data_IF_463191682168
#
_entry.id   IF_463191682168
#
_cell.length_a   1.000
_cell.length_b   1.000
_cell.length_c   1.000
_cell.angle_alpha   90.00
_cell.angle_beta   90.00
_cell.angle_gamma   90.00
#
_symmetry.space_group_name_H-M   'P 1'
#
loop_
_entity.id
_entity.type
_entity.pdbx_description
1 polymer ?
#
# COMPACT_ATOMS: atom_id res chain seq x y z
N UNK A 1 -2.91 -8.67 10.43
CA UNK A 1 -2.91 -8.34 8.99
C UNK A 1 -1.69 -7.78 8.48
N UNK A 2 -1.07 -8.34 7.32
CA UNK A 2 0.17 -7.27 7.21
C UNK A 2 -0.05 -5.99 6.55
N UNK A 3 -0.84 -5.64 5.57
CA UNK A 3 -0.78 -4.77 4.27
C UNK A 3 -2.07 -5.16 3.78
N UNK A 4 -2.51 -3.83 2.67
CA UNK A 4 -4.04 -3.64 2.31
C UNK A 4 -4.31 -4.36 1.10
N UNK A 5 -3.22 -5.37 0.81
CA UNK A 5 -3.85 -5.68 -1.21
C UNK A 5 -4.69 -6.08 -0.74
N UNK A 6 -5.55 -6.73 -2.02
CA UNK A 6 -6.60 -7.32 -2.14
C UNK A 6 -6.95 -8.95 -2.12
N UNK A 7 -5.97 -9.54 -2.07
CA UNK A 7 -5.27 -10.89 -1.69
C UNK A 7 -5.36 -10.96 -0.55
N UNK A 8 -4.92 -10.11 0.57
CA UNK A 8 -4.89 -10.14 1.95
C UNK A 8 -5.82 -9.86 3.16
N UNK A 9 -6.77 -9.18 2.00
CA UNK A 9 -7.60 -8.04 2.76
C UNK A 9 -9.45 -8.18 2.73
N UNK A 10 -9.33 -8.95 1.32
CA UNK A 10 -10.86 -9.58 0.50
C UNK A 10 -11.45 -10.17 1.05
N UNK A 11 -10.75 -11.58 1.55
CA UNK A 11 -11.82 -12.36 2.90
C UNK A 11 -12.42 -11.92 3.80
N UNK A 12 -11.81 -10.71 4.34
CA UNK A 12 -11.61 -10.70 5.76
C UNK A 12 -13.24 -10.49 6.34
N UNK A 13 -14.20 -9.67 5.27
CA UNK A 13 -16.12 -9.39 5.40
C UNK A 13 -16.40 -10.81 5.76
N UNK A 14 -16.53 -11.47 4.70
CA UNK A 14 -16.57 -13.20 4.72
C UNK A 14 -16.00 -14.03 6.19
N UNK A 15 -15.05 -13.60 6.78
CA UNK A 15 -14.36 -14.42 7.92
C UNK A 15 -15.56 -13.66 8.99
N UNK A 16 -15.61 -12.29 9.31
CA UNK A 16 -15.69 -12.17 10.67
C UNK A 16 -17.80 -12.09 9.98
N UNK A 17 -18.16 -12.43 9.19
CA UNK A 17 -19.74 -12.75 9.07
C UNK A 17 -19.75 -13.83 10.02
N UNK A 18 -18.61 -14.61 10.28
CA UNK A 18 -19.08 -15.93 10.78
C UNK A 18 -18.36 -16.16 12.42
N UNK A 19 -17.02 -15.47 12.67
CA UNK A 19 -16.53 -15.38 14.06
C UNK A 19 -16.33 -13.58 14.21
N UNK A 20 -16.61 -13.50 15.49
CA UNK A 20 -15.98 -12.17 16.21
C UNK A 20 -14.57 -12.05 16.74
N UNK A 21 -13.76 -12.19 15.91
CA UNK A 21 -12.46 -11.76 16.59
C UNK A 21 -12.06 -10.25 16.33
N UNK A 22 -11.01 -9.63 16.79
CA UNK A 22 -10.53 -8.36 16.49
C UNK A 22 -9.26 -8.52 15.17
N UNK A 23 -9.61 -7.33 14.45
CA UNK A 23 -8.40 -7.57 14.04
C UNK A 23 -7.32 -6.72 13.89
N UNK A 24 -6.13 -7.05 13.78
CA UNK A 24 -4.90 -6.03 13.78
C UNK A 24 -4.26 -5.09 12.99
N UNK A 25 -3.79 -4.36 12.58
CA UNK A 25 -3.14 -3.73 11.19
C UNK A 25 -3.04 -2.53 11.27
N UNK A 26 -2.06 -1.73 10.24
CA UNK A 26 -1.65 -0.40 10.01
C UNK A 26 -3.10 0.49 9.57
N UNK A 27 -2.66 1.90 9.68
CA UNK A 27 -3.46 2.65 10.01
C UNK A 27 -4.40 2.80 8.25
N UNK A 28 -3.57 2.57 6.89
CA UNK A 28 -4.10 2.46 5.52
C UNK A 28 -4.78 1.06 6.03
N UNK A 29 -4.28 -0.09 5.70
CA UNK A 29 -4.86 -1.35 5.79
C UNK A 29 -6.01 -1.47 6.48
N UNK A 30 -6.08 -0.96 7.81
CA UNK A 30 -7.43 -1.00 8.04
C UNK A 30 -8.66 -0.15 7.58
N UNK A 31 -8.30 1.15 7.11
CA UNK A 31 -9.06 1.57 6.52
C UNK A 31 -9.59 1.32 4.84
N UNK A 32 -8.88 0.29 4.80
CA UNK A 32 -9.10 -0.55 3.31
C UNK A 32 -10.35 -1.54 3.57
N UNK A 33 -9.46 -2.39 4.90
CA UNK A 33 -10.40 -3.21 5.62
C UNK A 33 -11.97 -2.75 5.70
N UNK A 34 -12.12 -1.54 6.29
CA UNK A 34 -13.31 -0.96 6.66
C UNK A 34 -14.29 -0.18 6.14
N UNK A 35 -13.54 -0.20 4.54
CA UNK A 35 -14.27 0.19 3.36
C UNK A 35 -15.30 -1.30 2.56
N UNK A 36 -14.70 -2.01 2.87
CA UNK A 36 -14.99 -3.19 2.62
C UNK A 36 -15.89 -4.08 3.50
N UNK A 37 -15.75 -4.23 4.72
CA UNK A 37 -16.48 -4.19 5.74
C UNK A 37 -17.86 -3.67 5.84
N UNK A 38 -18.11 -2.38 5.18
CA UNK A 38 -19.12 -1.68 5.34
C UNK A 38 -20.06 -1.83 3.75
N UNK A 39 -19.14 -2.19 2.61
CA UNK A 39 -19.83 -2.91 1.09
C UNK A 39 -20.31 -3.90 1.85
N UNK A 40 -19.45 -4.89 2.32
CA UNK A 40 -20.71 -6.21 2.73
C UNK A 40 -21.65 -6.41 3.80
N UNK A 41 -21.65 -5.05 4.76
CA UNK A 41 -22.62 -4.89 5.92
C UNK A 41 -22.27 -5.60 7.09
N UNK A 42 -20.69 -5.52 7.37
CA UNK A 42 -20.62 -6.47 8.19
C UNK A 42 -19.72 -5.69 9.02
N UNK A 43 -20.06 -5.58 10.62
CA UNK A 43 -19.06 -4.89 12.03
C UNK A 43 -18.24 -5.43 11.91
N UNK A 44 -16.99 -5.22 12.22
CA UNK A 44 -15.66 -5.69 12.87
C UNK A 44 -14.64 -5.12 14.12
N UNK A 45 -14.19 -5.54 14.90
CA UNK A 45 -13.47 -4.94 15.93
C UNK A 45 -12.19 -4.43 15.45
N UNK A 46 -11.78 -2.92 14.33
CA UNK A 46 -10.83 -2.93 14.20
C UNK A 46 -9.74 -2.39 14.99
N UNK A 47 -8.49 -3.00 15.16
CA UNK A 47 -7.34 -2.18 16.33
C UNK A 47 -6.17 -1.49 15.68
N UNK A 48 -5.79 -0.43 15.40
CA UNK A 48 -4.77 -0.65 14.65
C UNK A 48 -3.22 0.15 15.66
N UNK A 49 -2.63 -0.54 14.83
CA UNK A 49 -1.14 -0.99 15.23
C UNK A 49 -0.28 -0.20 14.08
N UNK A 50 0.98 -0.28 14.76
CA UNK A 50 2.32 0.41 14.00
C UNK A 50 3.70 -0.80 13.84
N UNK A 51 4.21 -0.24 12.43
CA UNK A 51 5.83 -1.00 12.92
C UNK A 51 6.34 -0.62 14.10
N UNK A 52 7.02 -1.68 14.53
CA UNK A 52 7.47 -1.13 16.00
C UNK A 52 6.81 -2.21 17.03
N UNK A 53 5.08 -1.86 17.01
CA UNK A 53 4.37 -2.15 18.19
C UNK A 53 4.80 -3.54 18.36
N UNK A 54 4.10 -3.83 20.15
CA UNK A 54 4.02 -5.36 20.56
C UNK A 54 3.05 -5.71 20.98
N UNK A 55 2.23 -6.84 20.48
CA UNK A 55 1.08 -7.20 21.15
C UNK A 55 0.83 -8.61 21.85
N UNK A 56 0.42 -8.57 22.86
CA UNK A 56 0.44 -10.19 23.40
C UNK A 56 -1.34 -10.77 23.06
N UNK A 57 -1.37 -11.64 22.87
CA UNK A 57 -2.28 -12.63 23.06
C UNK A 57 -2.42 -13.55 23.63
N UNK A 58 -3.78 -13.36 24.61
CA UNK A 58 -3.18 -14.47 25.68
C UNK A 58 -2.08 -14.61 27.07
N UNK A 59 -1.62 -15.67 26.72
CA UNK A 59 -0.43 -15.71 27.59
C UNK A 59 0.62 -16.38 26.83
N UNK A 60 0.39 -17.00 25.46
CA UNK A 60 0.89 -17.71 24.70
C UNK A 60 1.72 -16.98 23.18
N UNK A 61 1.29 -16.00 23.00
CA UNK A 61 1.25 -15.11 21.80
C UNK A 61 1.74 -13.93 22.37
N UNK A 62 3.15 -13.46 21.83
CA UNK A 62 4.11 -12.40 21.71
C UNK A 62 4.33 -11.79 20.25
N UNK A 63 3.44 -10.77 19.58
CA UNK A 63 3.50 -10.84 18.76
C UNK A 63 4.26 -9.01 18.31
N UNK A 64 5.08 -8.94 17.54
CA UNK A 64 6.11 -7.80 17.21
C UNK A 64 5.92 -7.56 16.05
N UNK A 65 5.47 -6.30 15.34
CA UNK A 65 4.91 -5.80 14.20
C UNK A 65 6.88 -5.23 13.73
N UNK A 66 7.35 -5.51 12.47
CA UNK A 66 8.53 -5.20 11.98
C UNK A 66 8.24 -4.28 10.75
N UNK A 67 8.65 -2.96 10.50
CA UNK A 67 8.53 -2.14 8.97
C UNK A 67 9.16 -3.01 7.94
N UNK A 68 8.02 -3.43 7.13
CA UNK A 68 8.73 -3.74 5.61
C UNK A 68 8.78 -2.57 4.11
N UNK A 69 8.92 -2.71 3.29
CA UNK A 69 8.76 -1.75 2.15
C UNK A 69 7.87 -2.78 1.40
N UNK A 70 7.22 -1.96 0.38
CA UNK A 70 6.26 -2.98 -0.76
C UNK A 70 5.62 -1.82 -1.26
N UNK A 71 4.56 -2.20 -2.47
CA UNK A 71 4.20 -1.35 -3.35
C UNK A 71 2.78 -0.43 -2.94
N UNK A 72 2.65 -0.80 -1.51
CA UNK A 72 1.25 -0.22 -0.51
C UNK A 72 2.54 0.25 0.62
N UNK A 73 1.81 1.48 1.20
CA UNK A 73 2.22 1.90 2.34
C UNK A 73 1.98 1.50 3.50
N UNK A 74 2.43 1.30 5.03
CA UNK A 74 2.37 0.89 5.87
C UNK A 74 2.19 -0.67 6.08
N UNK A 75 3.10 -1.45 4.77
CA UNK A 75 3.15 -2.82 5.34
C UNK A 75 4.07 -3.19 6.31
N UNK A 76 4.10 -4.22 6.97
CA UNK A 76 4.42 -5.11 8.04
C UNK A 76 4.93 -6.25 8.06
N UNK A 77 5.97 -7.27 8.64
CA UNK A 77 6.25 -8.11 8.82
C UNK A 77 5.66 -8.68 10.43
N UNK A 78 5.77 -9.66 10.67
CA UNK A 78 4.86 -10.15 12.14
C UNK A 78 6.17 -11.35 12.73
N UNK A 79 7.03 -11.16 13.51
CA UNK A 79 7.85 -12.38 14.71
C UNK A 79 6.69 -12.45 15.85
N UNK A 80 6.46 -13.66 16.20
CA UNK A 80 5.06 -14.37 16.52
C UNK A 80 6.18 -15.54 17.52
N UNK A 81 6.26 -15.02 18.89
CA UNK A 81 7.29 -15.27 19.55
C UNK A 81 5.65 -16.49 19.91
N UNK A 82 6.05 -17.72 20.70
CA UNK A 82 5.48 -18.90 21.35
C UNK A 82 6.29 -19.56 21.78
N UNK A 83 5.59 -20.42 22.80
CA UNK A 83 6.35 -21.59 23.71
C UNK A 83 7.09 -22.51 22.83
N UNK A 84 6.27 -23.19 21.69
CA UNK A 84 7.14 -23.82 20.97
C UNK A 84 8.13 -23.29 20.04
N UNK A 85 8.74 -21.94 19.88
CA UNK A 85 9.70 -21.01 19.02
C UNK A 85 8.79 -19.87 18.40
N UNK A 86 9.36 -19.33 17.43
CA UNK A 86 9.49 -18.29 16.85
C UNK A 86 9.15 -18.44 15.47
N UNK A 87 7.84 -17.69 15.00
CA UNK A 87 7.87 -17.83 13.60
C UNK A 87 7.81 -16.39 12.94
N UNK A 88 8.48 -16.33 12.07
CA UNK A 88 8.49 -14.97 11.24
C UNK A 88 7.55 -15.02 10.14
N UNK A 89 6.73 -14.12 10.14
CA UNK A 89 6.21 -14.11 8.97
C UNK A 89 6.08 -13.02 8.28
N UNK A 90 6.80 -13.18 6.72
CA UNK A 90 7.30 -11.73 5.91
C UNK A 90 6.10 -10.96 5.51
N UNK A 91 4.80 -11.13 5.58
CA UNK A 91 4.37 -10.09 4.63
C UNK A 91 4.63 -10.48 3.47
N UNK A 92 4.25 -9.65 2.25
CA UNK A 92 4.50 -9.58 1.03
C UNK A 92 5.83 -8.10 1.19
N UNK A 93 7.00 -8.30 0.48
CA UNK A 93 7.85 -7.53 1.05
C UNK A 93 8.95 -6.84 -0.61
N UNK A 94 9.52 -5.82 -0.88
CA UNK A 94 10.72 -5.33 -1.74
C UNK A 94 11.55 -4.94 -1.38
N UNK A 95 12.60 -5.16 -1.05
CA UNK A 95 14.09 -5.10 -0.51
C UNK A 95 14.26 -3.52 -1.29
N UNK A 96 14.18 -2.41 -1.15
CA UNK A 96 13.97 -1.24 -1.41
C UNK A 96 15.13 -0.23 -0.60
N UNK A 97 16.33 -0.19 -0.83
CA UNK A 97 17.12 0.97 0.18
C UNK A 97 16.97 2.08 -0.05
N UNK A 98 15.99 3.02 -1.11
CA UNK A 98 15.77 3.99 -1.14
C UNK A 98 14.28 4.37 -1.61
N UNK A 99 13.52 3.91 -0.67
CA UNK A 99 11.94 3.99 -0.88
C UNK A 99 11.40 5.48 -1.05
N UNK A 100 10.00 5.62 -1.58
CA UNK A 100 9.76 6.75 -1.69
C UNK A 100 9.34 7.69 0.04
N UNK A 101 9.17 6.66 0.93
CA UNK A 101 8.98 7.57 2.21
C UNK A 101 10.16 7.21 3.36
N UNK A 102 11.65 7.03 2.36
CA UNK A 102 12.01 7.14 3.25
C UNK A 102 13.20 6.17 4.60
N UNK A 103 11.61 5.33 4.47
CA UNK A 103 11.72 4.11 5.62
C UNK A 103 12.57 3.16 4.99
N UNK A 104 13.71 2.20 4.65
CA UNK A 104 13.93 1.08 4.63
C UNK A 104 13.61 0.06 5.23
N UNK A 105 13.02 -0.79 5.42
CA UNK A 105 13.37 -2.41 5.70
C UNK A 105 13.93 -2.07 7.23
N UNK A 106 13.34 -2.91 8.40
CA UNK A 106 14.27 -2.25 9.75
C UNK A 106 15.24 -3.66 9.58
N UNK A 107 16.09 -3.70 8.36
CA UNK A 107 16.70 -4.67 8.57
C UNK A 107 17.57 -4.75 9.96
N UNK A 108 17.88 -3.82 11.23
CA UNK A 108 18.63 -4.23 12.60
C UNK A 108 17.91 -5.08 12.61
N UNK A 109 16.22 -5.23 13.22
CA UNK A 109 15.60 -5.67 13.61
C UNK A 109 15.10 -7.17 13.17
N UNK A 110 15.35 -7.43 12.22
CA UNK A 110 15.32 -8.35 11.20
C UNK A 110 16.56 -9.10 11.54
N UNK A 111 17.97 -8.93 11.66
CA UNK A 111 19.31 -9.20 12.17
C UNK A 111 18.91 -9.54 13.42
N UNK A 112 18.09 -8.94 14.32
CA UNK A 112 18.08 -9.20 16.08
C UNK A 112 17.03 -10.89 15.99
N UNK A 113 15.59 -10.84 15.35
CA UNK A 113 15.18 -11.51 15.28
C UNK A 113 15.89 -13.22 14.85
N UNK A 114 16.85 -12.87 14.10
CA UNK A 114 17.78 -14.07 12.98
C UNK A 114 18.68 -14.51 14.38
N UNK A 115 19.26 -13.76 14.93
CA UNK A 115 20.30 -13.76 15.59
C UNK A 115 19.48 -15.01 17.26
N UNK A 116 18.18 -14.40 17.27
CA UNK A 116 17.71 -15.35 18.70
C UNK A 116 17.46 -16.42 17.74
N UNK A 117 16.91 -16.96 16.66
CA UNK A 117 16.62 -18.04 15.87
C UNK A 117 15.31 -18.04 15.56
N UNK A 118 15.03 -18.28 14.48
CA UNK A 118 12.97 -18.89 13.70
C UNK A 118 13.57 -19.93 13.56
N UNK A 119 11.75 -20.50 14.22
CA UNK A 119 11.30 -21.82 14.27
C UNK A 119 11.08 -22.28 12.60
N UNK A 120 9.73 -21.32 11.79
CA UNK A 120 9.43 -21.29 11.31
C UNK A 120 9.60 -19.88 10.43
N UNK A 121 9.82 -20.09 9.55
CA UNK A 121 9.40 -18.60 8.14
C UNK A 121 8.79 -18.79 7.10
N UNK A 122 7.67 -18.07 7.13
CA UNK A 122 6.28 -17.85 6.27
C UNK A 122 6.89 -16.46 5.13
N UNK A 123 7.66 -17.15 3.96
CA UNK A 123 8.25 -15.83 3.35
C UNK A 123 7.68 -15.85 1.47
N UNK A 124 7.35 -14.58 1.67
CA UNK A 124 7.22 -14.50 0.45
C UNK A 124 8.00 -14.69 -0.64
N UNK A 125 7.79 -15.90 -1.85
CA UNK A 125 8.65 -15.89 -2.46
C UNK A 125 8.35 -15.08 -3.81
N UNK A 126 7.02 -14.30 -4.42
CA UNK A 126 6.70 -13.76 -5.70
C UNK A 126 8.22 -13.70 -6.33
N UNK A 127 7.96 -13.71 -7.21
CA UNK A 127 9.35 -13.75 -8.34
C UNK A 127 10.37 -14.51 -8.36
N UNK A 128 10.27 -15.53 -6.88
CA UNK A 128 11.92 -16.05 -6.90
C UNK A 128 12.92 -17.06 -7.65
N UNK A 129 11.99 -17.43 -8.88
CA UNK A 129 12.60 -18.06 -9.51
C UNK A 129 13.07 -16.87 -10.88
N UNK A 130 12.81 -15.83 -11.02
CA UNK A 130 13.26 -14.89 -11.74
C UNK A 130 14.80 -14.37 -11.54
N UNK A 131 15.64 -14.72 -12.07
CA UNK A 131 16.75 -13.35 -11.86
C UNK A 131 16.58 -12.10 -12.16
N UNK A 132 17.74 -11.77 -11.10
CA UNK A 132 17.74 -10.35 -10.76
C UNK A 132 17.33 -9.38 -9.71
N UNK A 133 17.16 -8.12 -9.76
CA UNK A 133 16.05 -7.63 -8.72
C UNK A 133 15.20 -6.97 -9.32
N UNK A 134 14.20 -6.27 -8.27
CA UNK A 134 13.02 -5.28 -8.58
C UNK A 134 13.70 -3.48 -8.23
N UNK A 135 13.67 -2.79 -9.56
CA UNK A 135 13.84 -1.81 -9.37
C UNK A 135 13.04 -0.84 -8.25
N UNK A 136 14.04 0.12 -7.30
CA UNK A 136 13.50 0.74 -6.65
C UNK A 136 12.50 2.16 -7.48
N UNK A 137 11.26 2.00 -6.19
CA UNK A 137 10.39 3.10 -6.90
C UNK A 137 10.61 4.60 -7.30
N UNK A 138 12.08 5.29 -6.56
CA UNK A 138 12.97 5.75 -7.29
C UNK A 138 12.75 6.22 -8.62
N UNK A 139 13.57 5.13 -9.24
CA UNK A 139 13.69 4.93 -10.11
C UNK A 139 12.21 5.30 -11.11
N UNK A 140 11.46 4.78 -10.82
CA UNK A 140 10.07 4.72 -11.39
C UNK A 140 9.70 6.08 -11.50
N UNK A 141 10.34 7.15 -10.51
CA UNK A 141 9.92 8.16 -10.28
C UNK A 141 10.39 9.26 -11.33
N UNK A 142 11.71 9.23 -11.48
CA UNK A 142 12.40 9.46 -12.65
C UNK A 142 12.01 9.30 -14.13
N UNK A 143 11.75 8.72 -14.41
CA UNK A 143 11.01 8.20 -15.74
C UNK A 143 9.66 8.82 -15.52
N UNK A 144 8.56 8.56 -15.13
CA UNK A 144 7.21 9.47 -14.75
C UNK A 144 7.68 11.16 -15.15
N UNK A 145 8.83 11.36 -14.25
CA UNK A 145 8.61 12.54 -14.50
C UNK A 145 9.72 13.16 -15.97
N UNK A 146 9.84 12.34 -16.36
CA UNK A 146 10.37 12.76 -18.07
C UNK A 146 9.60 12.12 -18.72
N UNK A 147 8.28 11.89 -18.34
CA UNK A 147 7.05 11.51 -19.62
C UNK A 147 6.70 12.91 -19.38
N UNK A 148 6.43 13.58 -18.11
CA UNK A 148 5.81 14.73 -17.74
C UNK A 148 6.77 15.78 -18.47
N UNK A 149 7.39 15.79 -18.70
CA UNK A 149 8.60 16.66 -19.16
C UNK A 149 8.85 16.77 -20.89
N UNK A 150 8.51 15.77 -21.52
CA UNK A 150 8.51 15.94 -22.95
C UNK A 150 7.04 15.43 -23.57
N UNK A 151 6.02 15.04 -22.78
CA UNK A 151 4.87 14.92 -23.39
C UNK A 151 3.89 16.65 -23.50
N UNK A 152 3.33 16.26 -24.68
CA UNK A 152 2.79 17.80 -25.13
C UNK A 152 1.24 17.27 -25.41
N UNK A 153 0.70 16.39 -24.66
CA UNK A 153 -0.76 15.89 -24.74
C UNK A 153 -0.91 15.46 -24.19
N UNK A 154 -2.33 15.17 -23.47
CA UNK A 154 -3.24 14.53 -22.73
C UNK A 154 -2.20 13.16 -22.04
N UNK A 155 -1.78 12.99 -20.87
CA UNK A 155 -1.38 11.66 -20.23
C UNK A 155 -2.16 10.79 -19.20
N UNK A 156 -2.04 9.50 -19.66
CA UNK A 156 -2.89 8.46 -19.03
C UNK A 156 -2.15 7.84 -18.24
N UNK A 157 -2.26 7.29 -17.23
CA UNK A 157 -1.53 6.41 -16.45
C UNK A 157 -2.10 5.38 -15.62
N UNK A 158 -1.92 4.21 -15.98
CA UNK A 158 -2.91 3.21 -15.22
C UNK A 158 -1.99 2.50 -14.34
N UNK A 159 -2.50 2.21 -13.36
CA UNK A 159 -1.66 1.79 -11.82
C UNK A 159 -2.56 1.60 -10.63
N UNK A 160 -2.28 0.70 -10.05
CA UNK A 160 -2.77 -0.07 -8.78
C UNK A 160 -3.38 0.75 -8.06
N UNK A 161 -4.33 0.94 -7.74
CA UNK A 161 -5.12 2.00 -6.78
C UNK A 161 -4.33 1.81 -5.31
N UNK A 162 -3.91 0.55 -4.64
CA UNK A 162 -2.91 0.46 -3.61
C UNK A 162 -1.72 1.22 -3.82
N UNK A 163 -1.21 1.43 -4.67
CA UNK A 163 0.17 1.93 -5.12
C UNK A 163 0.47 3.55 -4.77
N UNK A 164 -0.40 3.69 -3.43
CA UNK A 164 -0.38 5.28 -2.98
C UNK A 164 0.78 6.05 -3.27
N UNK A 165 2.02 5.56 -2.82
CA UNK A 165 3.49 6.33 -3.47
C UNK A 165 3.75 6.71 -5.07
N UNK A 166 3.34 6.05 -5.25
CA UNK A 166 3.33 5.93 -7.25
C UNK A 166 2.29 7.03 -7.59
N UNK A 167 1.06 6.49 -6.71
CA UNK A 167 -0.16 8.09 -6.85
C UNK A 167 0.30 9.31 -6.69
N UNK A 168 1.26 9.33 -5.27
CA UNK A 168 1.60 10.43 -5.04
C UNK A 168 3.35 11.08 -6.02
N UNK A 169 3.90 10.12 -6.56
CA UNK A 169 4.65 10.98 -7.55
C UNK A 169 3.65 11.61 -8.59
N UNK A 170 3.22 10.68 -8.99
CA UNK A 170 1.87 11.24 -10.51
C UNK A 170 1.98 12.34 -10.07
N UNK A 171 1.09 12.48 -8.95
CA UNK A 171 -0.02 13.86 -8.16
C UNK A 171 1.73 15.21 -8.35
N UNK A 172 2.35 14.73 -7.70
CA UNK A 172 4.18 15.76 -7.66
C UNK A 172 4.06 16.48 -8.84
N UNK A 173 4.16 15.28 -9.95
CA UNK A 173 4.88 15.57 -10.96
C UNK A 173 3.79 16.16 -11.96
N UNK A 174 2.30 16.18 -11.67
CA UNK A 174 1.36 17.12 -12.43
C UNK A 174 1.35 18.42 -12.22
N UNK A 175 1.38 18.22 -10.85
CA UNK A 175 1.15 19.58 -10.41
C UNK A 175 2.59 20.51 -10.74
N UNK A 176 4.26 20.19 -10.27
CA UNK A 176 5.15 20.14 -11.07
C UNK A 176 4.87 21.05 -12.49
N UNK A 177 4.33 20.47 -13.55
CA UNK A 177 4.10 20.41 -14.97
C UNK A 177 3.15 21.76 -14.83
N UNK A 178 2.02 21.91 -13.90
CA UNK A 178 1.01 22.53 -14.18
C UNK A 178 -0.27 22.02 -14.99
N UNK A 179 -0.30 20.73 -14.30
CA UNK A 179 -1.33 20.18 -15.38
C UNK A 179 -2.57 19.24 -14.01
N UNK A 180 -3.76 19.51 -14.51
CA UNK A 180 -4.90 18.93 -13.71
C UNK A 180 -5.05 17.63 -13.88
N UNK A 181 -5.52 16.81 -12.24
CA UNK A 181 -5.65 15.40 -12.45
C UNK A 181 -7.05 15.08 -12.08
N UNK A 182 -7.42 13.97 -12.86
CA UNK A 182 -8.75 13.46 -12.98
C UNK A 182 -8.20 12.05 -12.29
N UNK A 183 -9.26 11.43 -11.88
CA UNK A 183 -8.93 10.20 -11.34
C UNK A 183 -10.62 9.10 -11.95
N UNK A 184 -9.64 8.00 -12.42
CA UNK A 184 -11.39 7.39 -13.14
C UNK A 184 -10.98 5.95 -12.24
N UNK A 185 -12.33 5.48 -12.36
CA UNK A 185 -12.39 4.02 -11.74
C UNK A 185 -12.47 3.89 -10.25
N UNK A 186 -13.48 2.97 -9.64
CA UNK A 186 -14.21 2.91 -8.51
C UNK A 186 -13.11 2.47 -7.67
N UNK A 187 -12.16 1.48 -8.06
CA UNK A 187 -11.38 1.56 -6.74
C UNK A 187 -10.26 2.43 -6.80
N UNK A 188 -9.65 3.30 -7.42
CA UNK A 188 -8.79 4.41 -7.52
C UNK A 188 -9.57 5.76 -7.10
N UNK A 189 -11.05 5.71 -6.78
CA UNK A 189 -11.59 7.06 -6.46
C UNK A 189 -11.23 6.35 -4.76
N UNK A 190 -11.84 5.35 -4.65
CA UNK A 190 -12.22 5.13 -3.50
C UNK A 190 -10.45 5.48 -2.49
N UNK A 191 -9.79 4.80 -3.15
CA UNK A 191 -8.29 4.48 -2.38
C UNK A 191 -7.48 6.05 -2.49
N UNK A 192 -7.62 6.78 -3.17
CA UNK A 192 -7.18 7.98 -3.26
C UNK A 192 -7.88 8.84 -2.20
N UNK A 193 -9.01 9.05 -1.99
CA UNK A 193 -10.03 9.69 -1.06
C UNK A 193 -9.83 8.98 0.27
N UNK A 194 -9.98 7.94 0.67
CA UNK A 194 -9.26 7.12 1.83
C UNK A 194 -7.54 7.58 1.96
N UNK A 195 -6.50 7.56 1.11
CA UNK A 195 -5.92 7.92 1.61
C UNK A 195 -5.44 9.53 1.88
N UNK A 196 -6.33 10.32 1.12
CA UNK A 196 -6.37 11.76 1.27
C UNK A 196 -6.53 12.19 2.99
N UNK A 197 -8.18 11.30 3.23
CA UNK A 197 -8.58 11.55 4.69
C UNK A 197 -7.13 11.59 5.63
N UNK A 198 -6.38 10.11 5.24
CA UNK A 198 -5.91 9.88 6.34
C UNK A 198 -4.37 10.34 6.15
N UNK A 199 -4.26 11.16 5.22
CA UNK A 199 -2.85 12.12 5.40
C UNK A 199 -1.87 11.32 4.10
N UNK A 200 -2.04 10.08 3.74
CA UNK A 200 -1.20 9.74 2.74
C UNK A 200 -0.56 10.00 1.70
N UNK A 201 -1.68 10.62 0.99
CA UNK A 201 -1.84 11.76 -0.33
C UNK A 201 -1.73 13.51 0.21
N UNK A 202 -0.84 14.19 -0.47
CA UNK A 202 -1.40 15.48 -0.96
C UNK A 202 -1.43 15.77 -1.91
N UNK A 203 -2.71 16.48 -2.04
CA UNK A 203 -3.18 17.08 -3.03
C UNK A 203 -3.04 18.57 -2.77
N UNK A 204 -2.27 19.60 -3.82
CA UNK A 204 -2.68 20.70 -3.76
C UNK A 204 -4.05 21.31 -4.44
N UNK A 205 -5.05 22.26 -3.48
CA UNK A 205 -5.87 22.42 -3.67
C UNK A 205 -6.16 23.27 -5.04
N UNK A 206 -7.54 22.72 -5.93
CA UNK A 206 -7.90 22.52 -7.16
C UNK A 206 -6.77 21.83 -8.48
N UNK A 207 -6.16 21.21 -7.42
CA UNK A 207 -4.87 20.48 -8.57
C UNK A 207 -6.06 18.84 -9.47
N UNK A 208 -6.91 18.63 -8.06
CA UNK A 208 -8.01 17.39 -8.59
C UNK A 208 -9.35 17.91 -9.32
N UNK A 209 -9.61 17.49 -10.05
CA UNK A 209 -10.99 17.88 -10.97
C UNK A 209 -11.77 16.64 -11.14
N UNK A 210 -13.09 17.20 -11.56
CA UNK A 210 -14.00 15.90 -11.38
C UNK A 210 -13.99 15.19 -13.12
N UNK A 211 -13.60 14.34 -13.21
CA UNK A 211 -14.19 13.39 -14.42
C UNK A 211 -14.66 13.96 -15.50
N UNK A 212 -15.93 14.96 -15.13
CA UNK A 212 -16.88 14.90 -16.38
C UNK A 212 -16.52 16.43 -17.00
N UNK A 213 -15.26 17.28 -15.74
CA UNK A 213 -14.48 18.82 -15.97
C UNK A 213 -14.00 18.41 -17.03
N UNK A 214 -13.26 17.31 -17.37
CA UNK A 214 -11.95 17.39 -18.17
C UNK A 214 -11.94 17.07 -19.31
N UNK A 215 -13.04 17.30 -20.14
CA UNK A 215 -13.82 18.05 -21.63
C UNK A 215 -13.47 19.04 -21.78
N UNK A 216 -13.20 20.05 -20.81
CA UNK A 216 -12.85 22.19 -20.91
C UNK A 216 -11.58 22.31 -20.46
N UNK A 217 -10.85 20.48 -20.74
CA UNK A 217 -9.01 21.12 -19.81
C UNK A 217 -8.11 20.92 -21.61
N UNK A 218 -7.27 21.68 -21.89
CA UNK A 218 -6.63 21.04 -22.82
C UNK A 218 -5.41 20.09 -22.27
N UNK A 219 -5.57 19.64 -23.47
CA UNK A 219 -5.06 17.60 -23.29
C UNK A 219 -3.37 18.04 -22.97
N UNK A 220 -2.52 19.07 -23.05
CA UNK A 220 -1.06 18.85 -22.39
C UNK A 220 -1.49 19.75 -20.93
N UNK A 221 -2.84 20.00 -20.55
CA UNK A 221 -2.62 20.20 -18.92
C UNK A 221 -3.42 19.24 -18.34
N UNK A 222 -4.15 18.53 -18.77
CA UNK A 222 -4.44 17.36 -17.78
C UNK A 222 -3.57 15.70 -17.89
N UNK A 223 -4.21 15.35 -16.75
CA UNK A 223 -3.51 13.82 -16.49
C UNK A 223 -4.38 12.79 -15.74
N UNK A 224 -4.70 12.00 -15.93
CA UNK A 224 -5.77 10.95 -15.69
C UNK A 224 -5.30 10.03 -15.36
N UNK A 225 -5.28 9.21 -13.60
CA UNK A 225 -4.87 8.06 -13.29
C UNK A 225 -6.11 7.52 -12.97
N UNK A 226 -5.79 5.98 -14.04
CA UNK A 226 -6.92 4.89 -13.64
C UNK A 226 -6.46 3.67 -12.61
N UNK A 227 -7.41 2.77 -12.67
CA UNK A 227 -6.74 1.80 -12.95
C UNK A 227 -6.95 0.76 -14.45
N UNK A 228 -6.97 -0.53 -14.23
CA UNK A 228 -6.61 -1.05 -14.99
C UNK A 228 -5.56 -1.88 -15.84
N UNK A 229 -4.89 -1.66 -15.40
CA UNK A 229 -2.70 -1.87 -15.28
C UNK A 229 -3.20 -3.56 -15.97
N UNK A 230 -3.57 -4.68 -15.27
CA UNK A 230 -3.43 -5.86 -15.65
C UNK A 230 -5.30 -6.47 -15.89
N UNK A 231 -6.06 -5.44 -16.60
CA UNK A 231 -7.19 -5.92 -17.21
C UNK A 231 -8.08 -5.90 -16.29
N UNK A 232 -8.21 -5.49 -15.09
CA UNK A 232 -9.09 -5.67 -14.18
C UNK A 232 -10.36 -4.89 -14.31
N UNK A 233 -11.56 -5.49 -13.91
CA UNK A 233 -12.75 -4.58 -14.51
C UNK A 233 -12.81 -3.06 -13.67
#
# INVERSE_FOLDING_TARGET
ITHGHEDHIGAIPYLLKHIKIPGYGTRLTLGLVQNKLKEHNVLGDLRTINAGDRIKLGNYFDIETIRTTHSIADAICLSITTPAGVVFHSGDFKIDYTPIDGEPIDFCKLAQIGKKGVTLMLCDSTNAVRPGFTASERVVGETIENIFRNCRTRIIIATFSSNVHRVQKIIDNAVKFGRKIAVSGRSMENVVALAIELGYLNIPAGALVDLKMTRNIPDDKLVIITTGSQGEP
#
